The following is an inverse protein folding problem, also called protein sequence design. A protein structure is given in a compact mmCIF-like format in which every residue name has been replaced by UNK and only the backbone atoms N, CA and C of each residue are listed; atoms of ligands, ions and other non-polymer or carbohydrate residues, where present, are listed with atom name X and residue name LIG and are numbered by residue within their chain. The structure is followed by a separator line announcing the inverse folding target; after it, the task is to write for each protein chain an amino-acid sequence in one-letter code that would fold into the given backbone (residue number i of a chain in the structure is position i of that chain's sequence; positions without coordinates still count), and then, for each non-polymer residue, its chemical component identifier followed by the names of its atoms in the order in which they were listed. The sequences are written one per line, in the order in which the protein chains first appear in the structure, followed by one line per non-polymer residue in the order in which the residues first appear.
data_IF_688418041157
#
_entry.id   IF_688418041157
#
_cell.length_a   1.000
_cell.length_b   1.000
_cell.length_c   1.000
_cell.angle_alpha   90.00
_cell.angle_beta   90.00
_cell.angle_gamma   90.00
#
_symmetry.space_group_name_H-M   'P 1'
#
loop_
_entity.id
_entity.type
_entity.pdbx_description
1 polymer ?
#
# COMPACT_ATOMS: atom_id res chain seq x y z
N UNK A 1 -1.54 -1.76 32.70
CA UNK A 1 -0.81 -1.02 32.31
C UNK A 1 -0.20 -0.01 32.91
N UNK A 2 1.09 0.66 33.56
CA UNK A 2 1.36 1.93 33.98
C UNK A 2 1.59 2.99 32.95
N UNK A 3 1.53 4.35 33.22
CA UNK A 3 1.52 5.46 32.21
C UNK A 3 3.34 5.10 31.71
N UNK A 4 3.68 4.87 32.64
CA UNK A 4 5.40 4.85 32.30
C UNK A 4 5.57 3.65 31.63
N UNK A 5 5.10 2.75 31.20
CA UNK A 5 5.23 1.52 30.53
C UNK A 5 4.97 1.79 28.76
N UNK A 6 4.03 3.19 28.62
CA UNK A 6 3.76 3.74 27.18
C UNK A 6 5.00 3.89 26.40
N UNK A 7 5.02 3.41 25.63
CA UNK A 7 5.96 3.68 24.30
C UNK A 7 5.48 3.47 23.02
N UNK A 8 6.36 4.26 22.28
CA UNK A 8 5.61 4.39 20.47
C UNK A 8 6.14 3.12 20.21
N UNK A 9 5.70 2.71 19.16
CA UNK A 9 6.04 1.29 18.06
C UNK A 9 7.20 1.62 17.85
N UNK A 10 8.04 0.63 17.57
CA UNK A 10 9.12 0.42 17.39
C UNK A 10 9.60 0.82 15.99
N UNK A 11 10.21 1.86 15.85
CA UNK A 11 11.02 2.24 14.44
C UNK A 11 9.92 3.63 14.06
N UNK A 12 8.59 4.15 15.09
CA UNK A 12 8.32 4.94 15.02
C UNK A 12 8.71 7.02 15.53
N UNK A 13 9.66 6.55 16.10
CA UNK A 13 10.15 7.81 16.59
C UNK A 13 11.48 7.50 15.83
N UNK A 14 12.13 8.62 15.38
CA UNK A 14 12.97 8.84 14.79
C UNK A 14 14.46 9.95 15.62
N UNK A 15 15.77 9.84 15.99
CA UNK A 15 16.35 10.81 16.00
C UNK A 15 16.55 11.87 15.33
N UNK A 16 15.87 13.18 15.97
CA UNK A 16 16.19 14.70 15.17
C UNK A 16 17.51 15.10 14.81
N UNK A 17 16.99 14.85 12.96
CA UNK A 17 17.92 15.35 12.39
C UNK A 17 18.45 17.15 12.21
N UNK A 18 19.09 17.61 12.61
CA UNK A 18 19.15 18.94 13.29
C UNK A 18 20.59 19.27 12.24
N UNK A 19 19.98 20.61 11.11
CA UNK A 19 21.59 21.24 10.19
C UNK A 19 21.79 22.14 10.95
N UNK A 20 23.30 22.38 10.27
CA UNK A 20 23.95 23.63 11.22
C UNK A 20 24.17 23.67 12.47
N UNK A 21 24.82 22.97 12.88
CA UNK A 21 24.76 22.58 14.75
C UNK A 21 25.69 22.11 14.79
N UNK A 22 27.15 22.74 14.42
CA UNK A 22 28.55 22.26 14.34
C UNK A 22 29.13 21.05 13.38
N UNK A 23 30.54 20.77 13.26
CA UNK A 23 31.44 20.21 12.76
C UNK A 23 31.30 18.54 12.96
N UNK A 24 31.21 18.54 14.53
CA UNK A 24 30.89 17.19 14.69
C UNK A 24 29.72 15.86 14.74
N UNK A 25 28.30 17.32 13.85
CA UNK A 25 27.47 16.75 13.11
C UNK A 25 27.03 16.05 12.34
N UNK A 26 28.08 16.21 11.33
CA UNK A 26 28.90 16.12 10.16
C UNK A 26 27.42 16.98 8.48
N UNK A 27 26.63 17.89 9.43
CA UNK A 27 25.89 19.01 9.05
C UNK A 27 26.25 20.22 9.22
N UNK A 28 27.09 20.61 9.29
CA UNK A 28 27.43 21.78 10.16
C UNK A 28 27.75 23.00 9.22
N UNK A 29 28.54 22.63 8.59
CA UNK A 29 29.48 23.87 7.70
C UNK A 29 28.02 24.46 6.22
N UNK A 30 28.03 23.02 5.57
CA UNK A 30 27.13 23.21 4.01
C UNK A 30 25.71 22.76 4.42
N UNK A 31 25.32 21.72 5.69
CA UNK A 31 24.23 21.77 6.28
C UNK A 31 23.42 20.22 5.12
N UNK A 32 24.77 19.30 4.95
CA UNK A 32 24.29 18.99 3.97
C UNK A 32 23.80 18.98 2.40
N UNK A 33 24.69 20.28 1.94
CA UNK A 33 23.77 20.46 0.63
C UNK A 33 24.91 20.27 -0.41
N UNK A 34 26.44 20.41 -0.04
CA UNK A 34 27.42 20.13 -0.73
C UNK A 34 27.91 21.97 -1.01
N UNK A 35 28.57 22.10 -1.61
CA UNK A 35 29.45 23.86 -1.52
C UNK A 35 28.26 24.59 -2.69
N UNK A 36 28.83 24.64 -4.05
CA UNK A 36 28.06 25.28 -4.58
C UNK A 36 27.08 24.33 -5.44
N UNK A 37 25.49 25.27 -6.43
CA UNK A 37 25.26 24.22 -7.57
C UNK A 37 23.79 24.69 -7.53
N UNK A 38 22.67 24.42 -7.59
CA UNK A 38 21.21 24.99 -8.18
C UNK A 38 20.94 24.42 -6.68
N UNK A 39 20.69 22.98 -6.25
CA UNK A 39 20.35 22.19 -4.89
C UNK A 39 20.56 22.67 -3.80
N UNK A 40 21.54 23.71 -3.91
CA UNK A 40 22.56 24.28 -2.53
C UNK A 40 21.34 25.44 -1.89
N UNK A 41 21.10 26.06 -3.36
CA UNK A 41 20.47 27.53 -2.79
C UNK A 41 18.88 27.37 -2.18
N UNK A 42 18.62 28.54 -1.80
CA UNK A 42 17.12 28.58 -0.98
C UNK A 42 16.25 28.32 -2.16
N UNK A 43 15.04 27.53 -1.90
CA UNK A 43 14.24 27.30 -3.01
C UNK A 43 14.52 26.42 -4.35
N UNK A 44 15.67 26.07 -4.42
CA UNK A 44 16.47 25.62 -5.37
C UNK A 44 15.77 24.43 -6.08
N UNK A 45 14.30 24.32 -6.64
CA UNK A 45 14.00 22.86 -7.08
C UNK A 45 14.49 22.15 -8.18
N UNK A 46 14.45 21.28 -8.60
CA UNK A 46 14.55 20.73 -9.70
C UNK A 46 13.46 20.14 -9.92
N UNK A 47 12.73 20.13 -11.09
CA UNK A 47 11.55 19.60 -11.91
C UNK A 47 11.87 17.80 -11.49
N UNK A 48 11.05 17.02 -11.56
CA UNK A 48 11.07 15.50 -11.80
C UNK A 48 11.50 15.48 -13.42
N UNK A 49 12.71 14.29 -13.85
CA UNK A 49 12.89 14.35 -14.85
C UNK A 49 13.82 15.31 -15.89
N UNK A 50 13.88 16.30 -15.08
CA UNK A 50 14.77 17.36 -15.71
C UNK A 50 16.41 16.81 -16.15
N UNK A 51 16.79 16.94 -17.34
CA UNK A 51 17.92 15.89 -17.85
C UNK A 51 19.36 17.04 -18.73
N UNK A 52 19.24 18.26 -17.69
CA UNK A 52 19.98 19.18 -17.89
C UNK A 52 19.99 20.12 -19.05
N UNK A 53 18.62 20.45 -19.52
CA UNK A 53 18.63 20.64 -21.11
C UNK A 53 18.16 19.84 -22.05
N UNK A 54 18.48 18.11 -22.09
CA UNK A 54 18.03 17.45 -22.94
C UNK A 54 16.83 16.99 -22.65
N UNK A 55 16.24 16.79 -24.01
CA UNK A 55 14.40 16.34 -24.14
C UNK A 55 14.33 15.25 -23.06
N UNK A 56 13.31 15.39 -21.41
CA UNK A 56 13.42 14.36 -21.14
C UNK A 56 13.06 13.45 -21.54
N UNK A 57 12.81 12.25 -20.99
CA UNK A 57 12.94 10.65 -21.43
C UNK A 57 11.59 10.61 -21.78
N UNK A 58 10.15 10.91 -20.73
CA UNK A 58 9.06 10.56 -21.19
C UNK A 58 8.40 11.33 -22.20
N UNK A 59 9.23 12.46 -22.71
CA UNK A 59 8.84 13.16 -23.77
C UNK A 59 9.52 12.71 -25.10
N UNK A 60 10.53 11.89 -25.28
CA UNK A 60 11.17 10.87 -26.34
C UNK A 60 10.34 9.86 -26.88
N UNK A 61 9.54 9.06 -25.84
CA UNK A 61 8.99 7.57 -25.71
C UNK A 61 7.46 8.12 -26.50
N UNK A 62 7.31 6.98 -27.74
CA UNK A 62 6.09 7.58 -28.25
C UNK A 62 4.69 7.51 -26.89
N UNK A 63 3.77 7.87 -27.18
CA UNK A 63 2.78 7.76 -26.46
C UNK A 63 2.34 6.64 -26.90
N UNK A 64 1.38 5.55 -25.45
CA UNK A 64 0.90 4.43 -25.85
C UNK A 64 -0.24 4.36 -25.03
N UNK A 65 -1.40 3.37 -25.46
CA UNK A 65 -2.24 3.20 -24.59
C UNK A 65 -3.09 4.08 -24.48
N UNK A 66 -4.56 3.70 -23.80
CA UNK A 66 -5.93 5.05 -23.28
C UNK A 66 -5.96 4.08 -22.27
N UNK A 67 -6.95 5.35 -21.21
CA UNK A 67 -7.00 4.87 -20.07
C UNK A 67 -9.14 4.62 -20.43
N UNK A 68 -9.29 3.35 -20.13
CA UNK A 68 -10.90 3.36 -20.26
C UNK A 68 -11.67 3.39 -18.65
N UNK A 69 -12.27 4.97 -19.31
CA UNK A 69 -12.89 5.66 -18.19
C UNK A 69 -14.36 4.85 -17.96
N UNK A 70 -14.62 3.45 -18.78
CA UNK A 70 -16.14 3.18 -18.18
C UNK A 70 -15.54 1.68 -17.08
N UNK A 71 -13.99 1.77 -17.01
CA UNK A 71 -13.54 0.36 -16.35
C UNK A 71 -14.30 0.04 -14.96
N UNK A 72 -14.88 -0.34 -14.25
CA UNK A 72 -15.36 -1.18 -13.14
C UNK A 72 -14.13 -2.01 -12.07
N UNK A 73 -13.04 -1.40 -11.89
CA UNK A 73 -12.37 -2.20 -11.41
C UNK A 73 -12.67 -3.13 -9.93
N UNK A 74 -12.51 -4.30 -9.76
CA UNK A 74 -13.01 -4.64 -8.79
C UNK A 74 -11.94 -4.56 -7.16
N UNK A 75 -11.87 -4.52 -6.34
CA UNK A 75 -11.22 -4.44 -5.30
C UNK A 75 -10.46 -5.94 -4.59
N UNK A 76 -9.41 -5.78 -4.69
CA UNK A 76 -8.52 -7.21 -4.29
C UNK A 76 -8.20 -7.97 -2.41
N UNK A 77 -8.59 -9.21 -2.18
CA UNK A 77 -8.52 -9.14 -1.35
C UNK A 77 -8.21 -10.64 -1.27
N UNK A 78 -7.18 -10.94 -0.58
CA UNK A 78 -6.45 -12.16 -0.52
C UNK A 78 -6.57 -13.12 0.49
N UNK A 79 -6.62 -14.61 0.27
CA UNK A 79 -6.76 -15.74 1.19
C UNK A 79 -6.48 -15.45 2.61
N UNK A 80 -5.22 -15.15 2.74
CA UNK A 80 -4.54 -14.90 3.72
C UNK A 80 -5.18 -13.79 4.84
N UNK A 81 -5.68 -13.05 4.11
CA UNK A 81 -6.71 -11.86 4.69
C UNK A 81 -8.29 -12.32 5.47
N UNK A 82 -8.47 -13.29 5.15
CA UNK A 82 -9.70 -13.97 6.00
C UNK A 82 -9.46 -14.59 6.76
N UNK A 83 -8.00 -15.11 7.25
CA UNK A 83 -7.86 -15.62 8.52
C UNK A 83 -8.05 -14.90 9.70
N UNK A 84 -8.50 -13.53 9.83
CA UNK A 84 -9.01 -12.64 10.40
C UNK A 84 -10.69 -12.79 11.20
N UNK A 85 -11.05 -13.01 10.30
CA UNK A 85 -12.60 -13.40 10.52
C UNK A 85 -13.03 -15.30 11.71
N UNK A 86 -13.78 -15.34 11.89
CA UNK A 86 -14.24 -16.72 12.98
C UNK A 86 -14.68 -17.54 11.87
N UNK A 87 -14.72 -18.66 12.84
CA UNK A 87 -15.14 -19.96 11.58
C UNK A 87 -16.73 -19.93 12.08
N UNK A 88 -17.22 -20.18 10.63
CA UNK A 88 -18.33 -20.12 10.60
C UNK A 88 -18.95 -18.56 10.08
N UNK A 89 -18.19 -17.17 10.39
CA UNK A 89 -18.67 -16.08 9.56
C UNK A 89 -19.16 -16.31 8.25
N UNK A 90 -19.22 -15.34 7.77
CA UNK A 90 -20.35 -14.79 6.42
C UNK A 90 -19.44 -13.41 6.00
N UNK A 91 -18.06 -13.53 5.24
CA UNK A 91 -17.62 -12.80 4.53
C UNK A 91 -18.80 -12.21 3.70
N UNK A 92 -18.81 -10.19 4.16
CA UNK A 92 -19.41 -9.91 2.75
C UNK A 92 -18.51 -8.45 2.91
N UNK A 93 -19.14 -7.24 2.27
CA UNK A 93 -18.36 -6.06 1.76
C UNK A 93 -18.14 -5.31 3.16
N UNK A 94 -19.53 -5.33 3.67
CA UNK A 94 -19.59 -4.78 5.09
C UNK A 94 -18.30 -5.07 6.13
N UNK A 95 -18.60 -6.42 6.33
CA UNK A 95 -17.43 -7.21 7.11
C UNK A 95 -15.79 -6.93 7.23
N UNK A 96 -15.49 -6.96 5.59
CA UNK A 96 -14.31 -6.21 5.07
C UNK A 96 -13.88 -5.04 5.63
N UNK A 97 -14.94 -3.82 5.49
CA UNK A 97 -15.06 -2.57 5.76
C UNK A 97 -14.77 -2.33 7.04
N UNK A 98 -15.35 -2.73 7.96
CA UNK A 98 -15.30 -2.65 9.31
C UNK A 98 -14.52 -3.73 10.01
N UNK A 99 -13.14 -4.20 9.44
CA UNK A 99 -12.21 -5.58 9.83
C UNK A 99 -10.70 -4.70 9.18
N UNK A 100 -10.96 -3.28 8.32
CA UNK A 100 -10.26 -2.23 7.77
C UNK A 100 -9.35 -3.05 6.63
N UNK A 101 -9.93 -4.59 6.35
CA UNK A 101 -9.65 -5.25 4.90
C UNK A 101 -9.82 -4.12 3.67
N UNK A 102 -10.64 -3.63 3.78
CA UNK A 102 -11.12 -2.83 2.64
C UNK A 102 -10.97 -1.86 3.08
N UNK A 103 -10.55 -0.53 2.47
CA UNK A 103 -10.25 1.02 2.96
C UNK A 103 -11.79 1.51 1.70
N UNK A 104 -12.22 1.20 0.84
CA UNK A 104 -13.25 0.96 -0.21
C UNK A 104 -13.58 -0.14 -0.59
N UNK A 105 -15.04 -0.08 -1.33
CA UNK A 105 -15.43 -1.00 -2.41
C UNK A 105 -16.39 -0.22 -3.48
N UNK A 106 -16.34 0.32 -4.47
CA UNK A 106 -16.73 0.60 -5.47
C UNK A 106 -17.59 -0.12 -6.43
N UNK A 107 -17.29 -1.23 -6.31
CA UNK A 107 -17.70 -1.92 -7.92
C UNK A 107 -17.68 -3.40 -7.49
N UNK A 108 -17.46 -4.21 -6.06
CA UNK A 108 -17.68 -4.97 -5.35
C UNK A 108 -15.86 -5.45 -5.40
N UNK A 109 -15.45 -6.81 -4.67
CA UNK A 109 -14.38 -7.34 -4.82
C UNK A 109 -13.96 -8.56 -5.54
N UNK A 110 -13.26 -8.93 -5.80
CA UNK A 110 -12.21 -10.64 -6.34
C UNK A 110 -11.60 -11.01 -5.00
N UNK A 111 -12.15 -11.90 -5.05
CA UNK A 111 -10.61 -13.00 -3.69
C UNK A 111 -9.98 -13.90 -4.56
N UNK A 112 -8.42 -13.47 -3.73
CA UNK A 112 -7.31 -14.00 -4.90
C UNK A 112 -6.58 -15.38 -3.73
N UNK A 113 -5.97 -16.18 -4.42
CA UNK A 113 -5.89 -17.46 -3.46
C UNK A 113 -4.32 -17.31 -3.05
N UNK A 114 -4.09 -16.01 -2.84
CA UNK A 114 -2.27 -15.96 -1.91
C UNK A 114 -2.85 -16.08 -0.86
N UNK A 115 -1.91 -17.41 0.36
CA UNK A 115 -2.16 -17.52 1.03
C UNK A 115 -2.68 -18.85 1.84
N UNK A 116 -2.60 -19.27 3.05
CA UNK A 116 -3.49 -20.09 3.26
C UNK A 116 -4.94 -19.94 4.65
N UNK A 117 -5.88 -20.85 4.19
CA UNK A 117 -7.38 -20.37 4.97
C UNK A 117 -7.25 -22.23 6.08
N UNK A 118 -7.29 -21.76 7.18
CA UNK A 118 -7.65 -22.95 8.43
C UNK A 118 -9.08 -22.89 8.12
N UNK A 119 -9.76 -22.10 8.45
CA UNK A 119 -11.12 -21.68 8.86
C UNK A 119 -12.27 -21.89 7.87
N UNK A 120 -13.60 -22.42 8.14
CA UNK A 120 -14.43 -22.73 7.30
C UNK A 120 -15.25 -21.22 7.36
N UNK A 121 -15.47 -20.78 6.20
CA UNK A 121 -16.03 -19.33 6.00
C UNK A 121 -17.37 -19.32 4.60
N UNK A 122 -17.95 -18.90 4.96
CA UNK A 122 -19.01 -18.56 3.69
C UNK A 122 -18.51 -17.13 3.54
N UNK A 123 -18.06 -17.28 1.64
CA UNK A 123 -17.15 -15.54 1.27
C UNK A 123 -18.44 -15.44 0.50
N UNK A 124 -18.66 -14.21 0.13
CA UNK A 124 -19.61 -13.55 -0.96
C UNK A 124 -18.81 -12.64 -1.86
N UNK A 125 -18.69 -12.71 -2.68
CA UNK A 125 -17.97 -11.95 -3.28
C UNK A 125 -18.19 -11.68 -4.59
N UNK A 126 -17.76 -10.67 -5.95
CA UNK A 126 -18.32 -10.18 -6.95
C UNK A 126 -17.28 -11.48 -7.93
N UNK A 127 -16.58 -11.93 -8.05
CA UNK A 127 -15.49 -12.80 -8.35
C UNK A 127 -14.74 -14.00 -7.68
N UNK A 128 -14.20 -14.94 -7.97
CA UNK A 128 -12.78 -15.51 -7.48
C UNK A 128 -11.88 -16.07 -8.39
N UNK A 129 -10.39 -15.77 -8.51
CA UNK A 129 -9.83 -16.94 -8.85
C UNK A 129 -9.96 -18.59 -8.76
N UNK A 130 -9.36 -19.02 -9.32
CA UNK A 130 -9.95 -20.94 -9.06
C UNK A 130 -8.89 -21.03 -8.11
N UNK A 131 -7.55 -20.85 -7.83
CA UNK A 131 -7.31 -21.18 -6.80
C UNK A 131 -7.32 -20.99 -5.80
N UNK A 132 -8.05 -19.46 -5.45
CA UNK A 132 -8.86 -18.81 -4.16
C UNK A 132 -10.73 -20.14 -4.13
N UNK A 133 -11.18 -19.78 -4.95
CA UNK A 133 -11.91 -21.20 -5.17
C UNK A 133 -11.95 -22.45 -3.96
N UNK A 134 -10.73 -23.39 -5.12
CA UNK A 134 -10.25 -24.55 -4.50
C UNK A 134 -9.62 -24.03 -3.25
N UNK A 135 -9.24 -23.36 -2.51
CA UNK A 135 -8.40 -23.07 -1.14
C UNK A 135 -9.85 -22.77 0.21
N UNK A 136 -11.01 -22.09 -0.27
CA UNK A 136 -12.03 -21.67 0.50
C UNK A 136 -12.77 -23.35 0.92
N UNK A 137 -12.92 -24.14 -0.80
CA UNK A 137 -13.45 -25.24 -0.27
C UNK A 137 -12.82 -26.30 0.14
N UNK A 138 -11.58 -26.27 0.05
CA UNK A 138 -10.52 -26.98 0.72
C UNK A 138 -10.17 -26.75 2.57
N UNK A 139 -10.83 -25.50 3.07
CA UNK A 139 -11.16 -25.09 4.36
C UNK A 139 -12.81 -25.90 4.75
N UNK A 140 -13.72 -26.51 3.61
CA UNK A 140 -14.34 -26.70 4.17
C UNK A 140 -15.45 -25.29 4.29
N UNK A 141 -15.20 -24.32 3.65
CA UNK A 141 -15.92 -23.37 3.17
C UNK A 141 -16.75 -22.99 1.82
N UNK A 142 -17.58 -21.88 1.75
CA UNK A 142 -18.51 -21.82 0.33
C UNK A 142 -17.76 -20.40 0.05
N UNK A 143 -18.17 -21.16 -1.65
CA UNK A 143 -17.73 -19.45 -2.02
C UNK A 143 -18.52 -18.88 -2.77
N UNK A 144 -19.46 -18.14 -2.56
CA UNK A 144 -20.71 -17.44 -3.58
C UNK A 144 -20.60 -16.35 -4.04
N UNK A 145 -20.72 -16.15 -5.67
CA UNK A 145 -20.98 -15.12 -6.41
C UNK A 145 -21.90 -14.38 -6.43
N UNK A 146 -21.70 -13.05 -5.91
CA UNK A 146 -22.91 -12.11 -6.04
C UNK A 146 -23.39 -11.26 -7.22
#
# INVERSE_FOLDING_TARGET
MKLSELSPAEGSVRAPYRKGRGAGSGNGKTGGRGHKGQKARSGGKIRVGFEGGQMPLTRRIPKRGFNNIFAKPLEIVNVSNLEQFEAGDTVTVHALLEKGILSKCRYGYKVLGSGKLSKKLTVQASAFSASAKEAIEAAGGKAEVM
#
